data_IF_603228966770
#
_entry.id   IF_603228966770
#
_cell.length_a   1.000
_cell.length_b   1.000
_cell.length_c   1.000
_cell.angle_alpha   90.00
_cell.angle_beta   90.00
_cell.angle_gamma   90.00
#
_symmetry.space_group_name_H-M   'P 1'
#
loop_
_entity.id
_entity.type
_entity.pdbx_description
1 polymer ?
#
# COMPACT_ATOMS: atom_id res chain seq x y z
N UNK A 1 -8.35 -16.95 -12.98
CA UNK A 1 -8.10 -15.66 -12.65
C UNK A 1 -6.53 -15.94 -11.60
N UNK A 2 -5.70 -15.27 -11.31
CA UNK A 2 -4.90 -15.28 -10.51
C UNK A 2 -4.92 -14.14 -9.87
N UNK A 3 -5.27 -13.87 -8.52
CA UNK A 3 -5.17 -12.64 -8.00
C UNK A 3 -4.11 -12.63 -6.76
N UNK A 4 -3.58 -11.50 -6.75
CA UNK A 4 -2.74 -11.51 -5.43
C UNK A 4 -2.98 -10.57 -4.41
N UNK A 5 -2.90 -11.17 -3.22
CA UNK A 5 -3.37 -10.93 -1.77
C UNK A 5 -2.60 -10.47 -0.48
N UNK A 6 -2.52 -9.54 -0.46
CA UNK A 6 -1.29 -9.18 0.65
C UNK A 6 -1.75 -8.51 2.24
N UNK A 7 -1.41 -9.21 3.18
CA UNK A 7 -2.24 -9.32 4.46
C UNK A 7 -0.85 -8.94 5.72
N UNK A 8 -1.56 -8.28 6.78
CA UNK A 8 -0.11 -8.35 7.93
C UNK A 8 -0.28 -9.20 8.83
N UNK A 9 0.85 -9.70 9.36
CA UNK A 9 1.04 -10.66 10.57
C UNK A 9 -0.01 -10.53 11.79
N UNK A 10 -0.81 -11.41 11.89
CA UNK A 10 -2.15 -11.68 12.81
C UNK A 10 -2.98 -10.93 11.82
N UNK A 11 -3.07 -10.93 10.68
CA UNK A 11 -4.34 -10.63 9.89
C UNK A 11 -4.64 -11.53 9.81
N UNK A 12 -5.78 -11.94 8.82
CA UNK A 12 -6.90 -12.67 8.24
C UNK A 12 -7.34 -12.72 7.18
N UNK A 13 -7.39 -13.88 6.13
CA UNK A 13 -8.25 -13.53 4.66
C UNK A 13 -9.09 -14.99 4.82
N UNK A 14 -10.29 -14.92 4.09
CA UNK A 14 -11.33 -16.21 3.85
C UNK A 14 -11.04 -16.69 2.79
N UNK A 15 -10.05 -17.54 2.68
CA UNK A 15 -10.07 -18.25 1.57
C UNK A 15 -10.34 -19.76 1.31
N UNK A 16 -10.54 -20.39 0.30
CA UNK A 16 -10.91 -21.76 0.33
C UNK A 16 -11.84 -22.40 1.34
N UNK A 17 -12.70 -21.57 2.20
CA UNK A 17 -13.52 -21.84 2.98
C UNK A 17 -13.32 -22.05 4.65
N UNK A 18 -11.98 -21.17 4.74
CA UNK A 18 -11.66 -21.10 6.00
C UNK A 18 -10.56 -19.75 5.81
N UNK A 19 -10.34 -19.06 6.96
CA UNK A 19 -9.53 -18.36 7.53
C UNK A 19 -7.84 -18.57 7.72
N UNK A 20 -7.18 -17.46 6.41
CA UNK A 20 -5.98 -18.01 5.93
C UNK A 20 -4.97 -16.69 7.08
N UNK A 21 -4.32 -17.60 7.69
CA UNK A 21 -3.01 -16.63 8.35
C UNK A 21 -1.14 -16.63 7.74
N UNK A 22 -1.27 -17.43 6.45
CA UNK A 22 0.08 -17.79 5.93
C UNK A 22 -0.18 -17.97 4.87
N UNK A 23 1.22 -17.48 4.07
CA UNK A 23 1.57 -17.27 2.90
C UNK A 23 1.36 -18.22 2.15
N UNK A 24 0.78 -18.80 1.09
CA UNK A 24 0.49 -19.73 0.16
C UNK A 24 -0.96 -19.79 -0.75
N UNK A 25 -0.91 -20.44 -1.83
CA UNK A 25 -1.83 -20.51 -3.38
C UNK A 25 -2.91 -20.96 -2.90
N UNK A 26 -4.24 -20.57 -2.79
CA UNK A 26 -5.43 -20.92 -2.18
C UNK A 26 -6.41 -20.83 -3.32
N UNK A 27 -6.95 -22.07 -3.58
CA UNK A 27 -8.25 -22.51 -4.73
C UNK A 27 -9.13 -22.29 -4.52
N UNK A 28 -10.08 -21.63 -5.02
CA UNK A 28 -11.69 -21.39 -4.70
C UNK A 28 -12.24 -21.71 -6.14
N UNK A 29 -13.37 -22.30 -5.94
CA UNK A 29 -14.35 -22.67 -6.92
C UNK A 29 -16.06 -22.13 -7.10
N UNK A 30 -16.08 -21.31 -7.19
CA UNK A 30 -16.87 -20.27 -7.56
C UNK A 30 -17.99 -20.70 -8.43
N UNK A 31 -18.90 -21.92 -7.61
CA UNK A 31 -20.08 -22.51 -8.62
C UNK A 31 -21.24 -21.41 -9.22
N UNK A 32 -21.76 -21.88 -10.39
CA UNK A 32 -22.83 -20.96 -10.54
C UNK A 32 -23.70 -21.57 -11.00
N UNK A 33 -25.24 -21.10 -11.03
CA UNK A 33 -25.94 -22.21 -10.86
C UNK A 33 -26.77 -22.79 -12.92
N UNK A 34 -25.98 -21.58 -13.52
CA UNK A 34 -26.07 -21.93 -14.60
C UNK A 34 -25.07 -22.83 -15.52
N UNK A 35 -24.16 -23.26 -14.79
CA UNK A 35 -22.28 -24.50 -14.90
C UNK A 35 -21.73 -23.63 -15.63
N UNK A 36 -21.59 -22.27 -15.50
CA UNK A 36 -20.40 -21.33 -16.30
C UNK A 36 -19.36 -21.43 -14.49
N UNK A 37 -18.78 -22.27 -14.08
CA UNK A 37 -18.05 -22.08 -13.00
C UNK A 37 -16.76 -21.46 -13.01
N UNK A 38 -16.34 -20.23 -12.42
CA UNK A 38 -15.26 -19.93 -12.23
C UNK A 38 -14.46 -20.29 -11.23
N UNK A 39 -13.05 -20.65 -11.18
CA UNK A 39 -11.68 -20.89 -10.48
C UNK A 39 -11.23 -19.46 -10.17
N UNK A 40 -10.86 -19.69 -9.32
CA UNK A 40 -10.36 -18.07 -8.73
C UNK A 40 -9.11 -18.51 -7.98
N UNK A 41 -7.78 -18.27 -8.30
CA UNK A 41 -6.82 -19.05 -7.67
C UNK A 41 -5.81 -17.42 -6.75
N UNK A 42 -5.87 -17.66 -5.56
CA UNK A 42 -5.23 -16.20 -4.68
C UNK A 42 -4.24 -16.48 -4.25
N UNK A 43 -2.66 -15.65 -4.37
CA UNK A 43 -1.74 -16.23 -3.88
C UNK A 43 -1.26 -14.92 -3.06
N UNK A 44 -1.81 -15.62 -1.62
CA UNK A 44 -1.37 -15.02 -0.47
C UNK A 44 -0.34 -14.57 -0.18
N UNK A 45 0.13 -13.62 0.43
CA UNK A 45 1.78 -12.87 0.94
C UNK A 45 1.17 -12.11 2.49
N UNK A 46 2.00 -13.08 3.51
CA UNK A 46 1.59 -12.60 4.73
C UNK A 46 2.96 -11.96 5.28
N UNK A 47 3.16 -10.96 5.59
CA UNK A 47 4.59 -10.07 5.41
C UNK A 47 3.80 -9.30 7.42
N UNK A 48 4.67 -8.82 7.78
CA UNK A 48 4.78 -7.59 9.28
C UNK A 48 5.07 -6.63 8.41
N UNK A 49 4.85 -6.02 7.11
CA UNK A 49 5.04 -5.07 6.55
C UNK A 49 5.18 -4.71 5.00
N UNK A 50 2.92 -4.01 5.13
CA UNK A 50 2.89 -3.81 3.96
C UNK A 50 3.03 -2.70 3.29
N UNK A 51 3.58 -2.34 1.99
CA UNK A 51 3.88 -1.65 1.36
C UNK A 51 2.98 -0.67 0.54
N UNK A 52 2.55 0.76 0.69
CA UNK A 52 1.96 1.37 -0.21
C UNK A 52 2.93 2.06 -1.33
N UNK A 53 2.28 2.37 -2.05
CA UNK A 53 2.71 3.70 -3.31
C UNK A 53 2.29 5.17 -2.57
N UNK A 54 2.98 5.93 -2.28
CA UNK A 54 2.75 7.15 -2.24
C UNK A 54 3.21 8.22 -3.37
N UNK A 55 2.52 9.54 -3.92
CA UNK A 55 2.66 10.33 -4.86
C UNK A 55 3.06 11.34 -4.44
N UNK A 56 4.50 12.10 -4.84
CA UNK A 56 4.98 13.22 -4.01
C UNK A 56 5.14 14.03 -5.17
N UNK A 57 3.94 15.40 -5.23
CA UNK A 57 4.60 16.90 -6.28
C UNK A 57 5.20 17.33 -5.39
N UNK A 58 6.57 17.75 -6.22
CA UNK A 58 7.80 18.32 -5.92
C UNK A 58 8.01 19.84 -6.09
N UNK A 59 8.16 21.28 -6.20
CA UNK A 59 8.68 21.60 -6.63
C UNK A 59 10.32 21.69 -7.10
N UNK A 60 10.64 22.99 -8.00
CA UNK A 60 12.21 23.14 -8.19
C UNK A 60 12.62 23.98 -6.68
N UNK A 61 13.34 23.50 -5.89
CA UNK A 61 14.00 23.50 -4.99
C UNK A 61 13.78 23.43 -3.62
N UNK A 62 12.26 22.82 -3.49
CA UNK A 62 11.34 22.05 -2.42
C UNK A 62 12.19 20.67 -1.91
N UNK A 63 11.69 20.43 -0.90
CA UNK A 63 12.23 18.89 0.07
C UNK A 63 10.65 18.63 0.93
N UNK A 64 9.87 17.23 0.67
CA UNK A 64 9.47 16.30 1.44
C UNK A 64 9.85 15.00 2.11
N UNK A 65 9.62 15.02 3.34
CA UNK A 65 9.77 13.69 4.53
C UNK A 65 9.21 12.83 3.87
N UNK A 66 9.51 11.67 2.54
CA UNK A 66 7.85 10.94 2.30
C UNK A 66 9.15 9.30 2.86
N UNK A 67 8.28 8.22 4.11
CA UNK A 67 8.58 6.96 4.02
C UNK A 67 10.07 7.27 4.71
N UNK A 68 10.46 8.12 5.60
CA UNK A 68 11.81 7.97 6.50
C UNK A 68 12.72 8.74 5.93
N UNK A 69 12.83 9.23 4.33
CA UNK A 69 13.99 9.59 3.69
C UNK A 69 13.17 11.42 3.34
N UNK A 70 14.34 11.84 2.95
CA UNK A 70 14.41 13.14 2.40
C UNK A 70 13.81 13.34 0.54
N UNK A 71 12.44 13.34 0.02
CA UNK A 71 12.99 13.41 -1.41
C UNK A 71 13.14 15.08 -2.15
N UNK A 72 13.49 14.95 -3.13
CA UNK A 72 13.91 15.77 -3.98
C UNK A 72 13.26 15.77 -5.41
N UNK A 73 13.16 15.07 -5.88
CA UNK A 73 12.37 14.54 -7.07
C UNK A 73 10.88 14.18 -7.14
N UNK A 74 9.91 14.74 -8.01
CA UNK A 74 8.67 14.10 -7.84
C UNK A 74 8.83 12.86 -8.39
N UNK A 75 7.91 11.94 -7.76
CA UNK A 75 7.71 10.62 -8.10
C UNK A 75 6.62 9.88 -7.62
N UNK A 76 6.99 8.69 -7.76
CA UNK A 76 5.93 7.61 -6.58
C UNK A 76 7.50 6.93 -5.68
N UNK A 77 6.61 7.29 -4.76
CA UNK A 77 8.04 6.47 -3.75
C UNK A 77 7.04 4.90 -2.59
N UNK A 78 7.59 4.03 -2.69
CA UNK A 78 7.11 2.88 -2.12
C UNK A 78 7.33 2.93 -0.32
N UNK A 79 6.35 2.85 -0.03
CA UNK A 79 6.28 3.31 1.74
C UNK A 79 5.56 2.36 2.94
N UNK A 80 6.39 1.85 3.81
CA UNK A 80 5.49 1.40 4.74
C UNK A 80 4.22 1.88 4.71
N UNK A 81 2.63 1.05 4.67
CA UNK A 81 1.72 1.34 5.07
C UNK A 81 1.40 2.11 6.66
N UNK A 82 2.50 1.56 7.60
CA UNK A 82 1.82 1.65 9.27
C UNK A 82 2.77 3.24 9.23
N UNK A 83 3.06 3.78 8.49
CA UNK A 83 3.93 4.92 8.03
C UNK A 83 3.19 5.90 7.75
N UNK A 84 2.07 6.10 7.11
CA UNK A 84 1.33 6.85 6.26
C UNK A 84 0.94 8.11 6.69
N UNK A 85 0.99 8.53 8.15
CA UNK A 85 0.71 9.43 9.19
C UNK A 85 1.81 10.50 9.24
N UNK A 86 2.08 11.27 8.62
CA UNK A 86 3.47 12.47 9.02
C UNK A 86 4.13 12.92 7.65
N UNK A 87 3.90 13.49 6.48
CA UNK A 87 4.55 14.35 5.99
C UNK A 87 4.87 15.33 6.73
N UNK A 88 6.03 15.69 6.90
CA UNK A 88 6.76 17.23 7.21
C UNK A 88 7.20 17.64 5.76
N UNK A 89 6.96 18.59 5.56
CA UNK A 89 7.77 19.86 4.52
C UNK A 89 8.52 20.50 4.96
N UNK A 90 9.50 20.75 4.36
CA UNK A 90 10.61 21.63 5.06
C UNK A 90 10.46 22.39 3.77
N UNK A 91 10.29 23.54 3.58
CA UNK A 91 10.38 24.41 2.54
C UNK A 91 11.72 25.65 2.70
N UNK A 92 12.18 26.28 1.54
CA UNK A 92 13.55 26.73 1.39
C UNK A 92 12.71 27.79 0.21
N UNK A 93 11.43 28.69 0.66
CA UNK A 93 10.81 29.45 0.07
C UNK A 93 11.42 31.31 1.06
N UNK A 94 12.17 31.79 -0.45
CA UNK A 94 12.43 33.38 -0.28
C UNK A 94 11.28 33.91 0.39
N UNK A 95 11.74 34.65 1.40
CA UNK A 95 10.08 35.44 2.37
C UNK A 95 8.85 35.19 1.78
N UNK A 96 8.19 35.01 3.09
CA UNK A 96 6.97 35.52 3.38
C UNK A 96 5.61 34.32 2.92
N UNK A 97 5.88 33.15 3.61
CA UNK A 97 4.22 32.85 3.96
C UNK A 97 5.07 31.27 4.98
N UNK A 98 4.69 31.81 5.89
CA UNK A 98 4.88 30.84 6.90
C UNK A 98 3.23 30.25 6.74
N UNK A 99 3.13 28.59 6.29
CA UNK A 99 2.33 27.92 6.54
C UNK A 99 3.04 26.61 6.33
N UNK A 100 2.18 26.14 7.86
CA UNK A 100 2.14 24.92 8.71
C UNK A 100 0.92 24.19 7.92
N UNK A 101 0.91 23.47 6.66
CA UNK A 101 -0.22 23.20 5.86
C UNK A 101 0.13 21.24 6.40
N UNK A 102 -0.34 21.15 8.10
CA UNK A 102 -1.09 19.39 7.76
C UNK A 102 -1.92 19.28 6.85
N UNK A 103 -1.50 17.89 6.33
CA UNK A 103 -2.39 16.86 5.82
C UNK A 103 -2.00 15.94 5.98
#
# INVERSE_FOLDING_TARGET
>A
MVDGQQICTNDSIFLQGAYQFSTGTYVDTLNSIAGCDSVVTTYLVVDNTLYGNDTASICFGDSILLGGAMQITAGITRIPLPQQVGVIVWYHTSSNYSDKQFI
#
